data_IF_146164889516
#
_entry.id   IF_146164889516
#
_cell.length_a   1.000
_cell.length_b   1.000
_cell.length_c   1.000
_cell.angle_alpha   90.00
_cell.angle_beta   90.00
_cell.angle_gamma   90.00
#
_symmetry.space_group_name_H-M   'P 1'
#
loop_
_entity.id
_entity.type
_entity.pdbx_description
1 polymer ?
#
# COMPACT_ATOMS: atom_id res chain seq x y z
N UNK A 1 6.23 -4.90 -20.38
CA UNK A 1 5.66 -3.80 -21.29
C UNK A 1 6.00 -2.59 -19.12
N UNK A 2 6.50 -2.01 -19.05
CA UNK A 2 6.67 -1.09 -17.85
C UNK A 2 5.04 -0.31 -17.67
N UNK A 3 4.62 -1.18 -16.57
CA UNK A 3 3.29 -0.45 -15.95
C UNK A 3 4.14 0.85 -15.23
N UNK A 4 2.98 1.74 -14.81
CA UNK A 4 2.87 3.27 -13.87
C UNK A 4 1.53 3.23 -13.67
N UNK A 5 1.42 3.47 -12.29
CA UNK A 5 0.64 3.34 -11.41
C UNK A 5 0.31 5.25 -11.26
N UNK A 6 -0.95 5.67 -11.32
CA UNK A 6 -0.42 7.18 -10.78
C UNK A 6 -1.94 7.13 -9.33
N UNK A 7 -1.46 7.51 -8.42
CA UNK A 7 -1.80 7.48 -6.89
C UNK A 7 -2.03 8.48 -6.35
N UNK A 8 -3.23 9.17 -6.34
CA UNK A 8 -3.78 10.49 -5.48
C UNK A 8 -4.10 10.50 -4.19
N UNK A 9 -2.98 10.90 -2.81
CA UNK A 9 -3.23 10.56 -1.61
C UNK A 9 -3.05 12.06 -0.98
N UNK A 10 -4.64 12.42 -0.58
CA UNK A 10 -4.57 13.78 -0.34
C UNK A 10 -4.77 14.50 -1.62
N UNK A 11 -3.86 15.85 -1.49
CA UNK A 11 -3.63 16.72 -2.30
C UNK A 11 -2.46 16.43 -3.44
N UNK A 12 -1.56 14.92 -3.00
CA UNK A 12 -0.64 14.86 -3.30
C UNK A 12 -0.83 13.63 -4.45
N UNK A 13 -0.05 13.63 -5.64
CA UNK A 13 -0.01 12.74 -6.69
C UNK A 13 1.83 11.46 -6.50
N UNK A 14 1.38 10.60 -6.51
CA UNK A 14 2.53 10.01 -6.53
C UNK A 14 2.78 8.86 -7.89
N UNK A 15 3.22 8.82 -8.82
CA UNK A 15 3.79 7.88 -9.59
C UNK A 15 4.40 6.34 -8.89
N UNK A 16 3.99 5.27 -8.71
CA UNK A 16 4.71 4.01 -8.91
C UNK A 16 4.86 3.35 -10.65
N UNK A 17 6.12 3.00 -10.22
CA UNK A 17 6.72 2.73 -11.94
C UNK A 17 6.99 1.08 -11.62
N UNK A 18 6.33 0.15 -12.25
CA UNK A 18 6.84 -1.40 -12.11
C UNK A 18 7.85 -1.46 -12.80
N UNK A 19 9.05 -1.74 -11.64
CA UNK A 19 10.28 -2.46 -12.36
C UNK A 19 10.79 -4.02 -12.51
N UNK A 20 12.14 -4.08 -13.08
CA UNK A 20 11.88 -5.99 -13.19
C UNK A 20 11.73 -6.53 -11.81
N UNK A 21 12.46 -6.14 -11.34
CA UNK A 21 12.45 -6.14 -9.50
C UNK A 21 11.86 -5.50 -8.46
N UNK A 22 10.00 -5.88 -8.40
CA UNK A 22 9.73 -4.54 -7.33
C UNK A 22 9.60 -3.07 -8.30
N UNK A 23 9.28 -1.92 -7.35
CA UNK A 23 8.84 -0.91 -7.80
C UNK A 23 9.75 0.42 -7.20
N UNK A 24 9.31 1.47 -8.21
CA UNK A 24 9.88 2.64 -7.95
C UNK A 24 8.64 3.25 -7.57
N UNK A 25 8.21 4.40 -6.77
CA UNK A 25 7.65 5.19 -5.74
C UNK A 25 7.85 6.74 -6.02
N UNK A 26 7.58 7.51 -6.90
CA UNK A 26 8.15 8.78 -7.60
C UNK A 26 7.55 9.73 -6.96
N UNK A 27 7.96 10.77 -5.75
CA UNK A 27 7.28 11.92 -5.17
C UNK A 27 8.09 13.12 -6.31
N UNK A 28 7.83 14.55 -5.30
CA UNK A 28 7.78 15.63 -6.52
C UNK A 28 9.53 15.47 -6.26
N UNK A 29 10.27 15.29 -5.00
CA UNK A 29 11.76 15.37 -4.74
C UNK A 29 12.75 14.36 -4.92
N UNK A 30 11.79 13.23 -4.28
CA UNK A 30 12.46 11.71 -4.31
C UNK A 30 11.97 10.88 -4.70
N UNK A 31 12.62 9.72 -4.65
CA UNK A 31 12.21 8.28 -4.85
C UNK A 31 11.96 7.20 -3.67
N UNK A 32 10.79 6.09 -3.37
CA UNK A 32 11.44 5.21 -2.90
C UNK A 32 11.81 3.67 -3.33
N UNK A 33 11.87 2.72 -3.09
CA UNK A 33 11.93 1.59 -3.94
C UNK A 33 11.28 0.39 -3.04
N UNK A 34 10.58 -0.50 -3.64
CA UNK A 34 9.50 -1.37 -3.24
C UNK A 34 9.59 -2.70 -3.79
N UNK A 35 9.07 -3.97 -3.32
CA UNK A 35 9.16 -5.05 -4.01
C UNK A 35 7.82 -5.79 -4.46
N UNK A 36 8.13 -6.49 -5.41
CA UNK A 36 6.64 -6.95 -5.96
C UNK A 36 5.66 -6.94 -5.35
N UNK A 37 5.27 -7.23 -4.28
CA UNK A 37 4.44 -7.41 -3.71
C UNK A 37 3.61 -5.67 -3.11
N UNK A 38 4.47 -4.79 -2.74
CA UNK A 38 4.30 -3.79 -2.41
C UNK A 38 3.52 -3.15 -3.68
N UNK A 39 4.09 -3.09 -5.18
CA UNK A 39 3.22 -2.93 -6.07
C UNK A 39 2.15 -3.18 -6.09
N UNK A 40 1.41 -4.42 -6.47
CA UNK A 40 0.71 -5.66 -5.96
C UNK A 40 -0.38 -5.04 -5.33
N UNK A 41 -0.26 -4.36 -3.83
CA UNK A 41 -0.87 -3.99 -3.07
C UNK A 41 -1.67 -2.83 -3.19
N UNK A 42 -0.74 -1.84 -3.66
CA UNK A 42 -0.51 -0.20 -4.28
C UNK A 42 -1.45 -0.45 -5.64
N UNK A 43 -1.32 -1.43 -6.45
CA UNK A 43 -2.58 -1.43 -7.61
C UNK A 43 -3.54 -1.81 -7.16
N UNK A 44 -3.86 -3.31 -6.05
CA UNK A 44 -4.91 -3.51 -5.95
C UNK A 44 -5.67 -2.31 -4.96
N UNK A 45 -4.84 -1.54 -3.74
CA UNK A 45 -5.52 -0.17 -3.31
C UNK A 45 -5.87 0.36 -4.51
N UNK A 46 -5.79 1.24 -5.46
CA UNK A 46 -5.90 1.80 -6.19
C UNK A 46 -7.02 1.70 -7.12
N UNK A 47 -7.61 0.22 -7.15
CA UNK A 47 -8.77 -0.21 -8.34
C UNK A 47 -9.87 -0.73 -7.39
N UNK A 48 -9.57 -1.09 -5.90
CA UNK A 48 -10.44 -1.71 -5.66
C UNK A 48 -10.99 -0.54 -4.00
N UNK A 49 -10.18 0.62 -3.86
CA UNK A 49 -9.65 1.26 -2.42
C UNK A 49 -9.05 0.22 -1.58
N UNK A 50 -8.70 0.52 -0.30
CA UNK A 50 -7.43 0.36 0.75
C UNK A 50 -8.81 -0.91 1.50
N UNK A 51 -9.69 -0.57 1.87
CA UNK A 51 -10.90 -1.24 3.21
C UNK A 51 -10.98 -2.93 2.07
N UNK A 52 -11.34 -2.67 1.24
CA UNK A 52 -12.18 -3.93 0.08
C UNK A 52 -10.28 -4.60 -0.64
N UNK A 53 -9.52 -4.18 -0.89
CA UNK A 53 -8.34 -4.51 -1.11
C UNK A 53 -7.67 -5.54 0.12
N UNK A 54 -7.52 -4.37 1.12
CA UNK A 54 -6.95 -5.75 2.69
C UNK A 54 -8.21 -6.70 2.86
N UNK A 55 -9.56 -6.66 2.54
CA UNK A 55 -10.56 -7.94 2.84
C UNK A 55 -9.87 -8.85 1.43
N UNK A 56 -9.76 -8.30 0.50
CA UNK A 56 -9.62 -8.98 -0.65
C UNK A 56 -8.27 -10.31 -0.20
N UNK A 57 -7.08 -9.47 0.14
CA UNK A 57 -6.02 -9.79 0.54
C UNK A 57 -6.07 -11.10 1.74
N UNK A 58 -7.11 -10.69 2.67
CA UNK A 58 -6.98 -11.58 4.26
C UNK A 58 -8.16 -12.91 3.45
N UNK A 59 -8.67 -12.54 2.66
CA UNK A 59 -9.80 -13.77 2.55
C UNK A 59 -9.02 -14.61 1.34
N UNK A 60 -8.42 -14.24 0.61
CA UNK A 60 -6.97 -14.97 -0.25
C UNK A 60 -6.47 -15.62 0.33
N UNK A 61 -5.88 -15.48 2.00
CA UNK A 61 -5.15 -16.10 2.27
C UNK A 61 -5.59 -15.74 4.14
N UNK A 62 -6.59 -17.13 4.34
CA UNK A 62 -7.53 -16.44 5.66
C UNK A 62 -6.02 -17.12 6.75
N UNK A 63 -5.59 -18.09 6.54
CA UNK A 63 -4.25 -18.58 7.47
C UNK A 63 -2.69 -17.75 7.82
N UNK A 64 -3.36 -16.17 7.13
CA UNK A 64 -1.93 -15.25 7.12
C UNK A 64 -2.87 -14.33 7.52
N UNK A 65 -3.81 -13.79 8.21
CA UNK A 65 -4.18 -12.70 8.20
C UNK A 65 -3.53 -11.80 9.31
N UNK A 66 -2.79 -12.20 9.79
CA UNK A 66 -1.64 -11.69 11.24
C UNK A 66 -0.48 -11.22 10.44
N UNK A 67 0.05 -11.87 9.46
CA UNK A 67 0.98 -12.03 8.51
C UNK A 67 0.93 -10.62 7.93
N UNK A 68 -0.25 -11.00 7.06
CA UNK A 68 -1.22 -9.54 6.47
C UNK A 68 -0.77 -8.77 6.73
N UNK A 69 -1.50 -8.42 8.37
CA UNK A 69 -1.74 -7.21 9.03
C UNK A 69 -0.40 -6.31 9.60
N UNK A 70 0.47 -7.39 9.93
CA UNK A 70 2.06 -6.83 10.29
C UNK A 70 2.67 -6.06 8.97
N UNK A 71 2.69 -6.40 7.87
CA UNK A 71 3.60 -6.50 7.03
C UNK A 71 2.73 -5.14 5.86
N UNK A 72 1.62 -5.46 6.01
CA UNK A 72 1.09 -3.62 5.45
C UNK A 72 1.54 -2.17 6.59
N UNK A 73 1.25 -2.86 7.79
CA UNK A 73 1.40 -2.01 9.17
C UNK A 73 3.21 -1.59 8.84
N UNK A 74 3.89 -2.49 8.51
CA UNK A 74 5.06 -2.03 8.72
C UNK A 74 5.58 -1.11 6.78
N UNK A 75 5.00 -2.03 6.12
CA UNK A 75 5.07 -1.20 4.63
C UNK A 75 4.76 0.03 4.81
N UNK A 76 3.58 0.86 5.51
CA UNK A 76 3.17 2.15 5.83
C UNK A 76 4.08 2.87 6.87
N UNK A 77 4.60 1.83 7.77
CA UNK A 77 5.50 2.45 8.49
C UNK A 77 6.54 3.31 7.67
N UNK A 78 7.15 2.79 6.92
CA UNK A 78 8.46 2.85 5.91
C UNK A 78 7.70 4.14 5.08
N UNK A 79 7.07 3.65 4.68
CA UNK A 79 6.26 4.86 3.45
C UNK A 79 5.93 6.25 4.21
N UNK A 80 5.36 6.41 5.03
CA UNK A 80 5.00 7.51 5.65
C UNK A 80 5.82 7.69 6.49
N UNK A 81 7.41 7.00 7.12
CA UNK A 81 8.62 7.80 7.79
C UNK A 81 9.09 8.60 6.50
N UNK A 82 9.16 8.36 5.14
CA UNK A 82 9.38 9.34 4.11
C UNK A 82 8.49 10.37 3.44
N UNK A 83 7.10 10.80 4.12
CA UNK A 83 6.19 11.53 3.76
C UNK A 83 5.63 10.86 2.62
N UNK A 84 5.19 9.54 1.98
CA UNK A 84 4.82 8.80 1.00
C UNK A 84 3.28 8.44 1.36
N UNK A 85 2.11 8.58 0.80
CA UNK A 85 1.15 7.68 0.75
C UNK A 85 0.72 7.98 2.56
N UNK A 86 0.52 9.09 2.64
CA UNK A 86 -0.18 9.00 4.46
C UNK A 86 -1.61 8.95 4.48
N UNK A 87 -2.53 9.24 4.10
CA UNK A 87 -3.62 9.13 4.34
C UNK A 87 -3.97 7.80 4.28
N UNK A 88 -3.49 7.02 2.79
CA UNK A 88 -3.62 5.27 2.45
C UNK A 88 -2.90 4.63 3.87
N UNK A 89 -1.79 5.40 4.27
CA UNK A 89 -1.01 4.43 5.54
C UNK A 89 -2.09 4.58 6.70
N UNK A 90 -2.93 5.97 7.11
CA UNK A 90 -3.88 6.12 8.14
C UNK A 90 -5.11 5.19 8.29
N UNK A 91 -5.58 5.00 6.88
CA UNK A 91 -6.30 4.25 6.13
C UNK A 91 -6.13 2.45 6.62
N UNK A 92 -5.02 2.44 6.37
CA UNK A 92 -4.97 0.92 7.39
C UNK A 92 -4.36 0.68 8.38
N UNK A 93 -4.24 1.72 8.89
CA UNK A 93 -3.92 1.77 10.80
C UNK A 93 -5.50 1.51 11.04
N UNK A 94 -6.71 2.75 10.70
CA UNK A 94 -7.98 2.56 11.08
C UNK A 94 -8.57 1.27 10.78
N UNK A 95 -8.58 0.93 9.87
CA UNK A 95 -9.08 -0.96 9.70
C UNK A 95 -8.37 -1.78 10.58
N UNK A 96 -7.26 -1.57 11.03
CA UNK A 96 -7.07 -2.89 12.25
C UNK A 96 -6.98 -2.37 13.40
N UNK A 97 -7.39 -0.98 13.79
CA UNK A 97 -7.64 -0.68 15.09
C UNK A 97 -9.12 -1.19 14.92
N UNK A 98 -10.02 -0.42 14.37
CA UNK A 98 -11.59 -0.60 14.25
C UNK A 98 -11.97 -2.41 14.47
N UNK A 99 -11.11 -3.04 13.68
CA UNK A 99 -11.18 -4.58 14.18
C UNK A 99 -10.57 -5.14 15.92
N UNK A 100 -9.84 -4.60 15.86
CA UNK A 100 -10.00 -4.66 17.29
C UNK A 100 -10.99 -4.56 18.65
N UNK A 101 -12.02 -3.95 18.32
CA UNK A 101 -13.52 -3.81 19.32
C UNK A 101 -14.38 -4.35 18.30
N UNK A 102 -14.35 -5.36 17.86
CA UNK A 102 -15.44 -6.60 16.73
C UNK A 102 -14.75 -7.60 17.48
#
# INVERSE_FOLDING_TARGET
MNKILTLTDGTDIFRVRKENCGCSIFTKTSFAEGNDAMFNILETFSEVGVVAGIDQFENKFPDKKNVIRRDLLRMFEILNSKNILLNMGDMVRKYYNDKKNV
#
